data_IF_384660445891
#
_entry.id   IF_384660445891
#
_cell.length_a   1.000
_cell.length_b   1.000
_cell.length_c   1.000
_cell.angle_alpha   90.00
_cell.angle_beta   90.00
_cell.angle_gamma   90.00
#
_symmetry.space_group_name_H-M   'P 1'
#
loop_
_entity.id
_entity.type
_entity.pdbx_description
1 polymer ?
#
# COMPACT_ATOMS: atom_id res chain seq x y z
N UNK A 1 -9.69 -31.36 -2.42
CA UNK A 1 -11.34 -31.10 -2.90
C UNK A 1 -11.34 -29.82 -2.99
N UNK A 2 -11.62 -29.13 -4.48
CA UNK A 2 -11.63 -28.09 -5.27
C UNK A 2 -12.74 -27.30 -4.19
N UNK A 3 -12.01 -25.87 -3.78
CA UNK A 3 -13.06 -25.21 -3.19
C UNK A 3 -13.66 -23.87 -4.04
N UNK A 4 -15.16 -24.18 -3.99
CA UNK A 4 -15.80 -23.04 -4.92
C UNK A 4 -15.75 -21.30 -3.84
N UNK A 5 -15.41 -20.38 -4.82
CA UNK A 5 -15.53 -19.45 -4.25
C UNK A 5 -15.83 -18.06 -4.76
N UNK A 6 -16.99 -17.52 -4.79
CA UNK A 6 -17.74 -16.26 -5.69
C UNK A 6 -16.98 -15.22 -5.45
N UNK A 7 -17.09 -14.65 -6.54
CA UNK A 7 -16.24 -13.47 -6.63
C UNK A 7 -16.84 -12.19 -6.47
N UNK A 8 -18.10 -12.16 -5.63
CA UNK A 8 -19.54 -11.44 -5.00
C UNK A 8 -18.25 -11.31 -3.51
N UNK A 9 -17.52 -12.17 -3.02
CA UNK A 9 -17.18 -12.67 -1.61
C UNK A 9 -15.81 -11.31 -1.94
N UNK A 10 -14.92 -11.48 -3.17
CA UNK A 10 -14.00 -10.69 -3.20
C UNK A 10 -14.31 -9.31 -3.62
N UNK A 11 -15.57 -9.08 -4.13
CA UNK A 11 -15.83 -7.41 -4.37
C UNK A 11 -16.22 -7.20 -2.67
N UNK A 12 -16.88 -7.64 -1.72
CA UNK A 12 -17.19 -7.16 -0.97
C UNK A 12 -15.97 -6.81 0.36
N UNK A 13 -15.20 -7.68 0.20
CA UNK A 13 -13.61 -7.68 0.84
C UNK A 13 -13.23 -6.60 0.83
N UNK A 14 -12.90 -6.69 -0.75
CA UNK A 14 -11.78 -5.75 -1.00
C UNK A 14 -12.16 -4.13 -1.23
N UNK A 15 -14.14 -3.72 -0.97
CA UNK A 15 -14.51 -2.63 -0.65
C UNK A 15 -14.37 -2.28 0.59
N UNK A 16 -14.71 -3.75 1.46
CA UNK A 16 -14.71 -2.67 3.04
C UNK A 16 -12.82 -2.64 3.59
N UNK A 17 -12.12 -3.49 2.97
CA UNK A 17 -10.15 -3.41 3.51
C UNK A 17 -10.24 -2.06 2.75
N UNK A 18 -10.90 -1.13 1.50
CA UNK A 18 -10.27 0.17 1.28
C UNK A 18 -10.49 0.97 2.14
N UNK A 19 -11.87 0.66 2.07
CA UNK A 19 -11.81 1.99 3.72
C UNK A 19 -11.02 1.47 4.89
N UNK A 20 -10.91 0.37 5.47
CA UNK A 20 -10.41 0.30 6.48
C UNK A 20 -9.00 0.76 6.43
N UNK A 21 -8.32 0.48 5.77
CA UNK A 21 -6.78 0.67 4.93
C UNK A 21 -6.68 1.96 5.46
N UNK A 22 -7.58 2.93 5.32
CA UNK A 22 -7.17 4.01 5.13
C UNK A 22 -7.91 5.13 6.11
N UNK A 23 -8.50 4.40 7.15
CA UNK A 23 -9.00 5.00 8.48
C UNK A 23 -8.18 4.92 9.90
N UNK A 24 -7.94 2.95 9.41
CA UNK A 24 -6.83 2.52 10.67
C UNK A 24 -5.62 2.39 10.31
N UNK A 25 -4.64 2.37 11.20
CA UNK A 25 -3.58 2.06 10.92
C UNK A 25 -3.25 0.41 11.54
N UNK A 26 -2.40 -0.23 10.83
CA UNK A 26 -2.32 -1.82 11.29
C UNK A 26 -1.27 -1.55 12.78
N UNK A 27 -1.65 -2.96 13.44
CA UNK A 27 -1.25 -2.23 15.42
C UNK A 27 0.03 -2.82 15.31
N UNK A 28 1.14 -2.75 14.66
CA UNK A 28 2.61 -3.04 14.73
C UNK A 28 2.91 -1.56 14.33
N UNK A 29 2.21 -0.70 13.27
CA UNK A 29 2.80 0.61 12.88
C UNK A 29 2.14 1.92 14.38
N UNK A 30 1.06 1.34 14.48
CA UNK A 30 0.04 2.19 15.42
C UNK A 30 1.30 1.73 16.86
N UNK A 31 1.65 0.83 16.94
CA UNK A 31 2.66 0.26 18.17
C UNK A 31 4.17 1.78 18.04
N UNK A 32 4.62 1.14 16.42
CA UNK A 32 5.73 1.64 16.23
C UNK A 32 5.88 3.10 16.41
N UNK A 33 4.69 3.87 16.03
CA UNK A 33 4.78 5.71 16.18
C UNK A 33 4.81 5.39 17.87
N UNK A 34 3.93 5.20 18.46
CA UNK A 34 3.97 5.01 20.12
C UNK A 34 5.42 5.27 20.39
N UNK A 35 6.08 3.89 20.22
CA UNK A 35 7.17 3.89 20.63
C UNK A 35 7.99 5.12 19.92
N UNK A 36 8.12 5.12 18.99
CA UNK A 36 8.52 6.56 18.34
C UNK A 36 8.88 7.81 19.12
N UNK A 37 7.75 8.20 19.27
CA UNK A 37 7.45 9.51 20.52
C UNK A 37 7.55 9.41 21.62
N UNK A 38 8.28 7.93 22.35
CA UNK A 38 8.85 7.67 23.32
C UNK A 38 10.29 8.00 23.00
N UNK A 39 11.31 7.36 22.17
CA UNK A 39 12.52 7.50 21.90
C UNK A 39 13.10 8.81 21.38
N UNK A 40 12.22 9.66 21.23
CA UNK A 40 12.83 10.73 20.08
C UNK A 40 13.08 11.76 21.18
N UNK A 41 14.04 12.14 20.54
CA UNK A 41 15.12 12.76 21.52
C UNK A 41 14.83 14.66 20.75
N UNK A 42 14.32 15.17 20.23
CA UNK A 42 14.29 16.26 19.28
C UNK A 42 12.79 17.06 19.71
N UNK A 43 12.68 17.89 20.33
CA UNK A 43 11.28 18.64 20.97
C UNK A 43 10.10 18.79 19.53
N UNK A 44 11.11 19.10 18.62
CA UNK A 44 9.88 19.46 17.01
C UNK A 44 9.35 18.05 16.68
N UNK A 45 10.56 16.60 17.51
CA UNK A 45 10.58 15.81 16.26
C UNK A 45 9.08 15.29 17.60
N UNK A 46 9.03 15.21 18.44
CA UNK A 46 8.12 14.28 19.43
C UNK A 46 7.00 15.53 19.34
N UNK A 47 6.86 17.36 19.20
CA UNK A 47 5.43 17.32 18.71
C UNK A 47 5.08 17.00 17.49
N UNK A 48 5.90 16.66 16.13
CA UNK A 48 5.11 16.15 14.96
C UNK A 48 4.50 15.10 15.42
N UNK A 49 5.49 13.93 16.30
CA UNK A 49 4.54 12.32 16.20
C UNK A 49 3.69 12.24 17.29
N UNK A 50 3.36 13.44 17.86
CA UNK A 50 2.02 13.38 19.08
C UNK A 50 0.82 14.43 18.10
N UNK A 51 0.96 15.11 17.02
CA UNK A 51 0.41 15.71 16.24
C UNK A 51 -0.25 14.38 15.37
N UNK A 52 0.42 13.19 14.76
CA UNK A 52 0.38 12.58 13.96
C UNK A 52 -0.83 11.17 14.71
N UNK A 53 -0.49 11.29 16.03
CA UNK A 53 -1.51 10.16 16.94
C UNK A 53 -2.45 10.78 17.14
N UNK A 54 -2.63 12.13 17.35
CA UNK A 54 -4.06 13.35 17.44
C UNK A 54 -4.90 13.03 16.07
N UNK A 55 -3.78 13.13 14.49
CA UNK A 55 -4.66 12.95 13.38
C UNK A 55 -5.23 11.46 13.57
N UNK A 56 -4.49 10.44 13.93
CA UNK A 56 -5.06 8.89 13.83
C UNK A 56 -6.40 8.86 14.82
N UNK A 57 -6.47 9.70 15.91
CA UNK A 57 -7.39 9.64 16.94
C UNK A 57 -8.86 10.09 15.93
N UNK A 58 -8.55 11.79 15.59
CA UNK A 58 -9.73 12.08 14.84
C UNK A 58 -9.91 11.57 13.42
N UNK A 59 -8.89 10.48 12.99
CA UNK A 59 -9.64 9.84 12.22
C UNK A 59 -10.84 8.82 11.92
N UNK A 60 -9.94 8.21 12.83
CA UNK A 60 -11.22 7.13 13.88
C UNK A 60 -12.36 8.07 14.31
N UNK A 61 -12.25 8.83 15.02
CA UNK A 61 -13.39 9.48 15.51
C UNK A 61 -14.84 10.21 14.60
N UNK A 62 -14.35 10.52 13.84
CA UNK A 62 -15.01 11.56 12.69
C UNK A 62 -15.19 10.59 11.44
N UNK A 63 -14.31 9.60 11.08
CA UNK A 63 -14.37 8.70 10.07
C UNK A 63 -14.17 9.49 9.14
N UNK A 64 -13.31 9.84 9.16
CA UNK A 64 -12.49 10.42 7.47
C UNK A 64 -10.88 9.77 7.23
N UNK A 65 -10.12 9.55 6.52
CA UNK A 65 -9.28 8.85 5.87
C UNK A 65 -7.93 9.85 6.84
N UNK A 66 -6.96 8.92 7.31
CA UNK A 66 -6.18 9.27 7.73
C UNK A 66 -5.64 10.23 7.26
N UNK A 67 -5.20 10.40 5.63
CA UNK A 67 -4.32 11.20 4.52
C UNK A 67 -5.16 11.78 4.02
N UNK A 68 -4.93 13.00 3.00
CA UNK A 68 -5.64 13.23 2.16
C UNK A 68 -4.86 12.52 0.65
N UNK A 69 -4.08 11.86 0.67
CA UNK A 69 -3.64 10.91 -0.56
C UNK A 69 -3.55 9.01 -0.27
N UNK A 70 -4.78 8.85 -0.50
CA UNK A 70 -5.36 7.70 -0.43
C UNK A 70 -4.80 6.67 -1.14
N UNK A 71 -3.91 7.28 -2.18
CA UNK A 71 -3.52 6.37 -3.17
C UNK A 71 -4.00 5.67 -3.76
N UNK A 72 -3.26 4.62 -4.72
CA UNK A 72 -3.94 3.54 -5.42
C UNK A 72 -4.25 2.20 -4.78
N UNK A 73 -5.00 1.23 -4.68
CA UNK A 73 -5.28 0.15 -4.31
C UNK A 73 -4.26 -0.72 -5.19
N UNK A 74 -3.25 -1.58 -3.84
CA UNK A 74 -2.17 -2.58 -4.56
C UNK A 74 -2.73 -3.65 -3.68
N UNK A 75 -3.26 -4.75 -4.35
CA UNK A 75 -4.09 -5.92 -3.93
C UNK A 75 -2.52 -6.84 -4.17
N UNK A 76 -2.62 -8.62 -3.03
CA UNK A 76 -1.99 -9.39 -3.29
C UNK A 76 -3.13 -10.29 -3.48
N UNK A 77 -2.77 -10.99 -4.45
CA UNK A 77 -3.99 -12.95 -4.32
C UNK A 77 -2.90 -13.70 -4.05
N UNK A 78 -3.05 -14.23 -2.90
CA UNK A 78 -2.51 -15.46 -3.04
C UNK A 78 -3.53 -16.61 -2.73
N UNK A 79 -3.47 -17.46 -3.94
CA UNK A 79 -4.77 -18.17 -4.53
C UNK A 79 -4.33 -19.34 -4.34
N UNK A 80 -5.33 -20.40 -3.73
CA UNK A 80 -4.85 -22.01 -3.53
C UNK A 80 -4.91 -22.59 -5.19
N UNK A 81 -4.46 -23.48 -5.15
CA UNK A 81 -4.22 -24.28 -6.20
C UNK A 81 -5.43 -24.99 -6.29
N UNK A 82 -6.33 -25.43 -5.15
CA UNK A 82 -7.51 -26.40 -5.28
C UNK A 82 -8.83 -25.19 -5.39
N UNK A 83 -8.57 -23.65 -5.28
CA UNK A 83 -9.68 -23.05 -5.99
C UNK A 83 -10.43 -22.46 -7.25
N UNK A 84 -11.91 -22.52 -7.27
CA UNK A 84 -12.37 -22.23 -8.41
C UNK A 84 -13.09 -21.45 -8.19
N UNK A 85 -13.06 -19.96 -8.83
CA UNK A 85 -13.76 -19.20 -8.79
C UNK A 85 -15.21 -19.02 -9.58
N UNK A 86 -16.05 -18.62 -9.04
CA UNK A 86 -17.36 -18.58 -9.73
C UNK A 86 -17.88 -17.00 -9.86
N UNK A 87 -18.52 -16.94 -10.72
CA UNK A 87 -19.22 -15.32 -11.02
C UNK A 87 -18.05 -14.76 -11.86
N UNK A 88 -18.01 -13.31 -11.62
CA UNK A 88 -16.75 -12.42 -12.75
C UNK A 88 -15.70 -13.07 -12.90
N UNK A 89 -15.28 -12.45 -13.78
CA UNK A 89 -13.71 -12.37 -13.88
C UNK A 89 -13.21 -11.71 -12.76
N UNK A 90 -12.32 -12.19 -11.78
CA UNK A 90 -11.18 -12.38 -10.17
C UNK A 90 -10.73 -10.82 -10.67
N UNK A 91 -10.33 -10.47 -11.57
CA UNK A 91 -9.69 -9.08 -12.00
C UNK A 91 -11.15 -8.10 -11.97
N UNK A 92 -12.11 -8.27 -12.86
CA UNK A 92 -13.07 -7.46 -12.91
C UNK A 92 -13.82 -6.90 -11.35
N UNK A 93 -13.94 -8.37 -10.52
CA UNK A 93 -14.10 -8.26 -9.21
C UNK A 93 -13.18 -7.38 -8.62
N UNK A 94 -12.12 -7.73 -8.42
CA UNK A 94 -11.42 -6.37 -7.49
C UNK A 94 -11.27 -5.51 -7.88
N UNK A 95 -11.41 -4.74 -9.20
CA UNK A 95 -11.19 -3.59 -9.73
C UNK A 95 -12.91 -3.51 -8.93
N UNK A 96 -14.23 -4.11 -9.28
CA UNK A 96 -15.33 -3.74 -8.65
C UNK A 96 -15.27 -3.28 -7.35
N UNK A 97 -14.69 -4.18 -5.92
CA UNK A 97 -14.08 -3.25 -5.08
C UNK A 97 -13.56 -2.75 -4.73
N UNK A 98 -12.57 -2.30 -5.74
CA UNK A 98 -11.60 -0.62 -5.59
C UNK A 98 -12.87 0.33 -5.84
N UNK A 99 -13.63 -0.04 -7.25
CA UNK A 99 -14.34 1.24 -7.38
C UNK A 99 -15.62 1.67 -6.23
N UNK A 100 -15.83 0.62 -5.64
CA UNK A 100 -17.29 0.87 -4.06
C UNK A 100 -16.32 1.38 -3.48
N UNK A 101 -15.33 0.96 -2.69
CA UNK A 101 -14.73 0.80 -1.59
C UNK A 101 -14.05 2.86 -1.96
N UNK A 102 -13.42 3.24 -2.57
CA UNK A 102 -13.12 3.98 -3.33
C UNK A 102 -14.38 5.74 -3.23
N UNK A 103 -15.59 5.23 -3.61
CA UNK A 103 -16.99 5.81 -3.49
C UNK A 103 -17.45 5.88 -2.59
N UNK A 104 -17.60 4.63 -1.85
CA UNK A 104 -18.41 5.02 -0.83
C UNK A 104 -17.71 4.97 0.51
N UNK A 105 -16.78 4.78 0.88
CA UNK A 105 -15.24 5.75 1.12
C UNK A 105 -15.28 6.97 1.47
N UNK A 106 -15.47 7.72 0.57
CA UNK A 106 -15.11 8.95 0.15
C UNK A 106 -13.68 9.36 -0.02
N UNK A 107 -12.77 8.36 -0.32
CA UNK A 107 -11.68 8.56 -0.90
C UNK A 107 -11.20 8.79 -2.19
N UNK A 108 -9.97 9.58 -2.28
CA UNK A 108 -9.82 10.56 -2.93
C UNK A 108 -9.33 9.36 -4.56
N UNK A 109 -10.10 9.73 -5.46
CA UNK A 109 -9.81 9.28 -6.87
C UNK A 109 -8.67 9.32 -7.40
N UNK A 110 -7.52 9.23 -7.55
CA UNK A 110 -5.95 9.62 -8.29
C UNK A 110 -5.44 8.69 -9.52
N UNK A 111 -6.10 7.67 -9.52
CA UNK A 111 -5.78 7.14 -10.73
C UNK A 111 -6.16 7.61 -11.97
N UNK A 112 -4.85 8.13 -13.18
CA UNK A 112 -5.30 8.38 -14.50
C UNK A 112 -4.78 7.58 -15.16
N UNK A 113 -5.97 7.18 -16.33
CA UNK A 113 -5.80 6.67 -17.44
C UNK A 113 -4.65 6.18 -18.36
N UNK A 114 -4.02 7.49 -18.14
CA UNK A 114 -2.42 7.78 -18.78
C UNK A 114 -1.69 8.59 -18.54
N UNK A 115 -0.42 8.58 -17.96
CA UNK A 115 0.16 9.27 -17.30
C UNK A 115 0.46 10.98 -18.19
N UNK A 116 0.09 10.96 -19.49
CA UNK A 116 0.82 12.03 -19.99
C UNK A 116 -0.52 13.24 -19.66
N UNK A 117 -1.42 12.59 -20.48
CA UNK A 117 -2.64 13.27 -20.77
C UNK A 117 -3.83 13.71 -19.25
N UNK A 118 -3.47 12.51 -18.89
CA UNK A 118 -4.00 12.80 -17.44
C UNK A 118 -5.12 12.65 -16.82
N UNK A 119 -6.23 12.19 -17.83
CA UNK A 119 -7.38 11.47 -17.25
C UNK A 119 -7.97 11.13 -16.06
N UNK A 120 -8.50 11.20 -15.11
CA UNK A 120 -9.06 10.78 -14.20
C UNK A 120 -9.58 9.83 -14.51
N UNK A 121 -9.74 8.25 -14.07
CA UNK A 121 -10.57 7.40 -14.19
C UNK A 121 -11.55 7.47 -13.26
N UNK A 122 -11.76 8.16 -12.31
CA UNK A 122 -13.20 8.92 -11.53
C UNK A 122 -13.44 7.91 -10.41
N UNK A 123 -13.03 6.35 -10.37
CA UNK A 123 -13.24 5.67 -9.88
C UNK A 123 -11.99 4.65 -8.91
N UNK A 124 -11.20 5.08 -9.15
CA UNK A 124 -9.67 4.86 -8.85
C UNK A 124 -9.16 3.68 -9.54
N UNK A 125 -9.89 3.04 -10.27
CA UNK A 125 -9.00 2.17 -11.15
C UNK A 125 -8.52 2.31 -12.63
N UNK A 126 -7.67 1.08 -12.80
CA UNK A 126 -7.17 0.00 -12.45
C UNK A 126 -6.47 0.21 -11.17
N UNK A 127 -6.53 -1.32 -10.31
CA UNK A 127 -5.99 -1.72 -8.84
C UNK A 127 -4.36 -2.15 -9.39
N UNK A 128 -3.76 -1.87 -8.98
CA UNK A 128 -1.93 -2.71 -9.27
C UNK A 128 -2.74 -4.10 -8.57
N UNK A 129 -2.71 -5.40 -9.84
CA UNK A 129 -2.94 -6.97 -8.98
C UNK A 129 -1.86 -7.37 -9.07
N UNK A 130 -1.33 -8.21 -7.79
CA UNK A 130 -0.18 -9.23 -7.62
C UNK A 130 -1.08 -10.82 -7.69
N UNK A 131 -0.45 -11.64 -8.19
CA UNK A 131 -0.92 -13.18 -7.90
C UNK A 131 -0.09 -14.02 -7.83
N UNK A 132 -0.09 -15.08 -6.94
CA UNK A 132 0.87 -15.49 -6.12
C UNK A 132 -0.22 -17.33 -6.32
N UNK A 133 -0.11 -18.34 -7.14
CA UNK A 133 -0.26 -19.52 -6.76
C UNK A 133 0.08 -20.10 -5.74
N UNK A 134 -0.83 -20.96 -4.87
CA UNK A 134 -0.07 -21.57 -3.23
C UNK A 134 -0.62 -22.55 -3.67
N UNK A 135 0.02 -23.94 -2.28
CA UNK A 135 -0.87 -25.20 -2.43
C UNK A 135 -2.30 -24.89 -1.32
N UNK A 136 -2.84 -25.77 -1.64
CA UNK A 136 -4.40 -25.74 -0.56
C UNK A 136 -5.49 -24.72 -1.25
N UNK A 137 -6.52 -24.66 -0.57
CA UNK A 137 -7.86 -23.69 -0.92
C UNK A 137 -8.26 -22.63 -0.51
N UNK A 138 -7.44 -21.79 -0.21
CA UNK A 138 -7.96 -20.87 0.75
C UNK A 138 -7.20 -19.69 -0.13
N UNK A 139 -8.14 -18.53 -0.43
CA UNK A 139 -7.70 -16.87 -0.80
C UNK A 139 -6.99 -16.31 0.29
N UNK A 140 -6.24 -16.03 -0.11
CA UNK A 140 -5.64 -14.54 1.05
C UNK A 140 -5.56 -13.30 0.41
N UNK A 141 -5.95 -12.26 0.97
CA UNK A 141 -5.99 -11.13 -0.10
C UNK A 141 -5.66 -9.80 0.76
N UNK A 142 -4.51 -9.56 0.40
CA UNK A 142 -3.93 -8.44 0.99
C UNK A 142 -4.04 -7.17 0.08
N UNK A 143 -4.55 -6.00 1.35
CA UNK A 143 -4.70 -4.47 0.02
C UNK A 143 -3.59 -3.94 0.93
N UNK A 144 -2.88 -2.86 -0.01
CA UNK A 144 -2.14 -2.03 0.82
C UNK A 144 -2.71 -0.50 -0.19
N UNK A 145 -3.10 0.40 0.66
CA UNK A 145 -3.18 1.77 -0.15
C UNK A 145 -1.97 2.30 -0.23
N UNK A 146 -1.75 2.46 -1.79
CA UNK A 146 -0.30 2.91 -1.94
C UNK A 146 -0.27 4.55 -2.55
N UNK A 147 0.55 5.45 -1.57
CA UNK A 147 0.45 6.90 -1.82
C UNK A 147 1.28 7.37 -2.61
N UNK A 148 1.50 7.73 -3.77
CA UNK A 148 2.47 8.00 -4.36
C UNK A 148 3.43 9.56 -4.55
N UNK A 149 3.09 10.04 -3.67
CA UNK A 149 4.49 10.72 -3.13
C UNK A 149 5.57 9.72 -2.89
N UNK A 150 5.12 9.08 -1.67
CA UNK A 150 6.12 8.17 -1.60
C UNK A 150 6.45 7.14 -2.58
N UNK A 151 5.83 6.60 -3.30
CA UNK A 151 6.14 5.58 -4.53
C UNK A 151 6.85 6.17 -5.61
N UNK A 152 6.83 7.41 -5.91
CA UNK A 152 7.87 8.49 -6.77
C UNK A 152 8.91 8.27 -6.14
N UNK A 153 9.12 8.20 -5.00
CA UNK A 153 10.91 8.25 -4.16
C UNK A 153 11.13 6.92 -4.08
N UNK A 154 10.53 6.20 -4.80
CA UNK A 154 11.55 4.80 -4.80
C UNK A 154 12.15 4.60 -5.94
N UNK A 155 13.51 4.19 -5.70
CA UNK A 155 14.96 4.05 -6.83
C UNK A 155 15.23 2.75 -6.93
N UNK A 156 16.02 2.74 -8.12
CA UNK A 156 16.81 1.52 -8.35
C UNK A 156 18.44 1.68 -8.12
N UNK A 157 19.12 1.01 -7.53
CA UNK A 157 20.53 0.95 -7.43
C UNK A 157 20.91 -0.08 -8.36
N UNK A 158 21.79 0.16 -9.16
CA UNK A 158 23.01 -1.44 -10.05
C UNK A 158 24.18 -1.37 -9.27
N UNK A 159 24.40 -1.69 -8.26
CA UNK A 159 25.22 -2.42 -7.40
C UNK A 159 26.33 -3.20 -8.24
N UNK A 160 27.59 -3.32 -7.96
CA UNK A 160 28.49 -4.20 -8.25
C UNK A 160 29.08 -4.85 -7.42
N UNK A 161 29.19 -5.95 -7.66
CA UNK A 161 29.69 -7.04 -6.19
C UNK A 161 30.79 -6.58 -5.43
N UNK A 162 31.78 -6.04 -5.72
CA UNK A 162 32.59 -5.04 -5.31
C UNK A 162 32.58 -3.47 -4.28
N UNK A 163 31.34 -3.50 -4.41
CA UNK A 163 30.76 -2.25 -3.54
C UNK A 163 30.30 -2.86 -1.85
N UNK A 164 29.57 -4.31 -2.25
CA UNK A 164 29.55 -4.88 -0.78
C UNK A 164 28.19 -4.38 -0.68
N UNK A 165 28.44 -4.65 1.08
CA UNK A 165 27.55 -4.58 2.07
C UNK A 165 27.61 -2.32 2.22
N UNK A 166 28.29 -2.06 2.16
CA UNK A 166 28.80 -0.51 2.06
C UNK A 166 27.98 -0.09 1.24
N UNK A 167 28.11 -0.18 -0.18
CA UNK A 167 27.55 -0.14 -1.13
C UNK A 167 26.21 0.08 -0.85
N UNK A 168 24.92 -1.30 -0.72
CA UNK A 168 24.41 -1.04 0.08
C UNK A 168 23.47 -0.20 0.64
N UNK A 169 24.25 -0.22 1.84
CA UNK A 169 23.85 0.77 3.11
C UNK A 169 23.84 2.36 2.31
N UNK A 170 25.07 2.70 1.67
CA UNK A 170 24.84 3.83 0.96
C UNK A 170 23.65 4.09 -0.03
N UNK A 171 23.18 3.24 -0.97
CA UNK A 171 21.98 3.40 -1.45
C UNK A 171 20.97 3.89 -1.05
N UNK A 172 21.21 2.95 0.17
CA UNK A 172 19.64 2.93 1.44
C UNK A 172 19.69 4.29 1.52
N UNK A 173 20.80 5.10 2.06
CA UNK A 173 20.80 6.26 3.11
C UNK A 173 20.67 7.24 1.64
N UNK A 174 21.09 6.78 0.43
CA UNK A 174 21.35 8.44 -0.73
C UNK A 174 19.37 8.04 -1.21
N UNK A 175 18.73 7.12 -1.13
CA UNK A 175 17.10 7.26 -1.05
C UNK A 175 16.53 7.67 0.02
N UNK A 176 16.73 7.41 1.20
CA UNK A 176 15.99 7.86 1.95
C UNK A 176 16.57 9.79 2.19
N UNK A 177 17.97 10.05 1.59
CA UNK A 177 17.93 11.69 1.87
C UNK A 177 17.01 11.88 0.55
N UNK A 178 17.53 11.57 -0.55
CA UNK A 178 16.99 12.42 -1.95
C UNK A 178 15.31 12.28 -1.63
N UNK A 179 14.58 11.10 -1.16
CA UNK A 179 12.93 11.09 -0.86
C UNK A 179 12.94 12.38 0.04
N UNK A 180 13.75 12.73 1.82
CA UNK A 180 12.97 13.64 2.36
C UNK A 180 11.76 14.16 2.57
N UNK A 181 11.17 15.14 2.16
CA UNK A 181 9.75 15.15 2.85
C UNK A 181 8.78 14.95 1.53
N UNK A 182 9.02 14.48 0.37
CA UNK A 182 8.53 13.71 -0.55
C UNK A 182 7.82 12.73 -0.43
N UNK A 183 8.58 11.73 0.76
CA UNK A 183 8.08 10.82 0.82
C UNK A 183 7.00 10.70 1.94
N UNK A 184 6.34 11.79 2.47
CA UNK A 184 5.37 12.11 3.88
C UNK A 184 6.26 11.65 4.62
N UNK A 185 6.56 12.21 5.43
CA UNK A 185 6.97 11.38 6.81
C UNK A 185 6.22 11.46 7.92
N UNK A 186 6.39 10.43 8.62
CA UNK A 186 7.74 9.25 9.13
C UNK A 186 7.82 8.09 7.94
N UNK A 187 8.59 7.94 7.35
CA UNK A 187 8.33 7.37 6.08
C UNK A 187 9.25 5.63 7.01
N UNK A 188 8.91 4.80 6.26
CA UNK A 188 9.39 3.40 6.46
C UNK A 188 9.99 2.50 5.56
N UNK A 189 11.46 2.49 4.98
CA UNK A 189 12.40 2.06 3.91
C UNK A 189 12.06 0.77 3.83
N UNK A 190 12.10 0.48 2.59
CA UNK A 190 12.31 -0.82 2.46
C UNK A 190 13.20 -1.25 1.20
N UNK A 191 14.21 -1.84 1.31
CA UNK A 191 15.01 -2.91 0.44
C UNK A 191 14.90 -3.89 -0.38
N UNK A 192 14.99 -4.11 -1.29
CA UNK A 192 15.23 -5.64 -1.99
C UNK A 192 16.19 -5.67 -2.66
N UNK A 193 16.89 -6.75 -2.06
CA UNK A 193 18.03 -7.73 -3.49
C UNK A 193 17.78 -8.45 -4.09
N UNK A 194 18.42 -8.02 -5.02
CA UNK A 194 17.79 -9.68 -6.37
C UNK A 194 16.83 -9.52 -7.02
N UNK A 195 16.38 -7.96 -7.45
CA UNK A 195 15.34 -7.70 -8.29
C UNK A 195 15.04 -7.71 -9.74
N UNK A 196 15.17 -8.51 -10.37
CA UNK A 196 14.81 -8.58 -11.88
C UNK A 196 14.02 -7.01 -12.28
N UNK A 197 14.60 -6.87 -13.57
CA UNK A 197 13.65 -5.70 -14.17
C UNK A 197 12.08 -5.62 -14.19
N UNK A 198 11.50 -6.73 -14.29
CA UNK A 198 10.13 -7.20 -13.97
C UNK A 198 9.56 -7.17 -12.40
N UNK A 199 10.29 -7.42 -11.40
CA UNK A 199 10.01 -7.84 -9.97
C UNK A 199 9.90 -6.31 -9.20
N UNK A 200 8.38 -5.55 -9.43
CA UNK A 200 8.22 -4.33 -8.73
C UNK A 200 8.05 -5.07 -7.01
N UNK A 201 7.63 -5.76 -6.55
CA UNK A 201 7.85 -6.34 -5.67
C UNK A 201 8.17 -5.44 -4.20
N UNK A 202 8.88 -4.20 -4.49
CA UNK A 202 9.53 -3.64 -3.31
C UNK A 202 8.37 -2.37 -2.83
N UNK A 203 7.37 -2.11 -2.76
CA UNK A 203 6.83 -0.49 -2.83
C UNK A 203 5.90 -1.34 -1.29
N UNK A 204 6.29 -1.95 -0.80
CA UNK A 204 5.33 -2.17 0.63
C UNK A 204 6.03 -2.14 1.79
#
# INVERSE_FOLDING_TARGET
>A
MIRTVNTEDIVKNIKEMCIEANHYLSKDMDKALKDATVSEKSELGKKILNQLQENLKIADEEMIPICQDTGMAVIFLEVGQDVHFEGMAVEDAVNEGVRQGYTEGYLRKSVVGDPIIRENTKDNTPAVIHYSIVPGDKVIITMAPKGFGSENMSRVFMLKPADGIEGVKNAILTAVKDAGPNACPPMVAVSYTHLRAHETRGNL
#
